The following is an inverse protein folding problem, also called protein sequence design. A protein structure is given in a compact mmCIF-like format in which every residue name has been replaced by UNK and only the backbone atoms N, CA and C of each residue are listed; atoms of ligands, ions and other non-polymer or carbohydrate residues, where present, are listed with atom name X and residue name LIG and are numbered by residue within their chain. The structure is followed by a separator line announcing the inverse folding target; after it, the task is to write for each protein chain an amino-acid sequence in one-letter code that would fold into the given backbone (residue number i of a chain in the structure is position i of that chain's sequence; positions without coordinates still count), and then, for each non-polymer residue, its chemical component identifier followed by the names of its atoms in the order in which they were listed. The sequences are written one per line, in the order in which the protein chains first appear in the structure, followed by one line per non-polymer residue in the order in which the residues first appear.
data_IF_186342597873
#
_entry.id   IF_186342597873
#
_cell.length_a   1.000
_cell.length_b   1.000
_cell.length_c   1.000
_cell.angle_alpha   90.00
_cell.angle_beta   90.00
_cell.angle_gamma   90.00
#
_symmetry.space_group_name_H-M   'P 1'
#
loop_
_entity.id
_entity.type
_entity.pdbx_description
1 polymer ?
#
# COMPACT_ATOMS: atom_id res chain seq x y z
N UNK A 1 -4.61 0.22 28.76
CA UNK A 1 -5.80 -0.29 28.30
C UNK A 1 -5.64 -0.03 26.69
N UNK A 2 -5.19 -1.04 26.27
CA UNK A 2 -4.26 -0.81 24.96
C UNK A 2 -4.75 -1.12 23.40
N UNK A 3 -5.90 -1.00 23.69
CA UNK A 3 -7.07 -1.20 22.45
C UNK A 3 -7.25 -0.09 21.65
N UNK A 4 -6.41 -0.18 20.43
CA UNK A 4 -6.82 1.21 19.34
C UNK A 4 -8.51 1.24 18.61
N UNK A 5 -8.93 1.76 19.23
CA UNK A 5 -10.62 1.90 18.87
C UNK A 5 -11.10 3.42 18.46
N UNK A 6 -10.66 4.31 18.64
CA UNK A 6 -10.47 5.46 17.89
C UNK A 6 -10.22 6.01 16.45
N UNK A 7 -10.37 6.96 15.60
CA UNK A 7 -10.06 7.09 14.42
C UNK A 7 -8.62 8.22 14.98
N UNK A 8 -8.31 8.47 16.21
CA UNK A 8 -6.99 9.29 16.27
C UNK A 8 -5.76 8.47 16.94
N UNK A 9 -6.20 6.97 17.59
CA UNK A 9 -5.49 6.40 17.49
C UNK A 9 -4.80 5.84 16.25
N UNK A 10 -5.83 5.55 15.47
CA UNK A 10 -5.22 5.09 14.65
C UNK A 10 -4.27 6.27 14.04
N UNK A 11 -4.48 7.47 13.71
CA UNK A 11 -3.35 8.63 13.22
C UNK A 11 -2.36 8.85 13.94
N UNK A 12 -2.30 8.43 14.97
CA UNK A 12 -1.04 8.06 16.12
C UNK A 12 -0.29 7.13 15.24
N UNK A 13 -0.66 5.97 14.55
CA UNK A 13 0.22 5.20 14.44
C UNK A 13 0.28 4.75 12.72
N UNK A 14 -0.45 5.00 11.87
CA UNK A 14 -1.38 5.13 10.48
C UNK A 14 -1.08 6.15 9.95
N UNK A 15 -0.13 6.61 8.93
CA UNK A 15 -0.19 7.58 7.94
C UNK A 15 -0.59 7.20 6.39
N UNK A 16 -1.58 8.28 5.42
CA UNK A 16 -1.72 7.72 4.43
C UNK A 16 -1.49 9.15 3.48
N UNK A 17 -0.28 9.80 4.12
CA UNK A 17 -0.14 11.23 3.87
C UNK A 17 1.80 11.68 3.07
N UNK A 18 1.74 12.52 2.30
CA UNK A 18 3.22 12.65 1.79
C UNK A 18 3.40 13.65 2.79
N UNK A 19 4.76 13.23 3.18
CA UNK A 19 5.14 14.64 4.82
C UNK A 19 5.54 15.32 4.06
N UNK A 20 5.67 16.72 4.81
CA UNK A 20 6.47 17.41 4.30
C UNK A 20 7.60 17.86 4.03
N UNK A 21 8.03 18.05 3.27
CA UNK A 21 9.44 17.84 2.28
C UNK A 21 10.57 18.71 3.80
N UNK A 22 10.49 19.66 3.98
CA UNK A 22 10.72 20.66 5.11
C UNK A 22 10.57 20.35 6.32
N UNK A 23 9.59 19.89 7.07
CA UNK A 23 9.11 19.74 7.99
C UNK A 23 10.12 17.57 8.34
N UNK A 24 10.10 17.09 7.07
CA UNK A 24 10.30 15.58 7.68
C UNK A 24 10.75 15.23 6.17
N UNK A 25 12.13 15.50 5.65
CA UNK A 25 12.77 15.35 4.78
C UNK A 25 13.42 13.45 4.43
N UNK A 26 13.64 13.23 5.23
CA UNK A 26 14.27 11.55 5.48
C UNK A 26 12.78 10.54 5.11
N UNK A 27 11.65 11.28 5.90
CA UNK A 27 10.80 10.38 5.67
C UNK A 27 9.79 10.96 4.25
N UNK A 28 10.11 11.86 4.00
CA UNK A 28 8.89 12.83 2.56
C UNK A 28 9.43 11.88 1.53
N UNK A 29 11.36 11.46 1.75
CA UNK A 29 11.83 10.65 0.69
C UNK A 29 11.52 9.36 0.68
N UNK A 30 11.56 8.67 1.96
CA UNK A 30 10.79 7.11 2.15
C UNK A 30 9.84 7.18 1.29
N UNK A 31 8.93 8.05 1.75
CA UNK A 31 7.52 7.92 1.25
C UNK A 31 7.31 7.57 -0.44
N UNK A 32 8.26 8.79 -0.82
CA UNK A 32 7.71 9.11 -2.56
C UNK A 32 8.85 7.49 -3.08
N UNK A 33 9.78 7.23 -2.22
CA UNK A 33 10.80 5.96 -3.10
C UNK A 33 9.61 4.62 -2.55
N UNK A 34 8.68 4.30 -1.60
CA UNK A 34 8.44 2.98 -1.33
C UNK A 34 6.91 3.12 -1.50
N UNK A 35 5.77 3.89 -0.66
CA UNK A 35 5.36 3.87 -0.32
C UNK A 35 3.51 4.77 -1.79
N UNK A 36 4.08 4.82 -2.19
CA UNK A 36 3.56 5.85 -3.25
C UNK A 36 2.70 4.35 -3.93
N UNK A 37 1.79 3.93 -4.14
CA UNK A 37 1.29 2.57 -5.30
C UNK A 37 1.00 3.38 -6.72
N UNK A 38 2.31 2.56 -7.34
CA UNK A 38 2.46 2.54 -8.78
C UNK A 38 1.98 3.53 -9.90
N UNK A 39 2.03 3.91 -10.57
CA UNK A 39 1.04 4.53 -11.54
C UNK A 39 0.45 3.65 -12.16
N UNK A 40 -0.88 3.57 -11.66
CA UNK A 40 -1.84 2.45 -12.28
C UNK A 40 -3.32 3.61 -13.14
N UNK A 41 -4.11 2.90 -13.47
CA UNK A 41 -5.57 3.26 -14.05
C UNK A 41 -5.19 4.42 -15.70
N UNK A 42 -5.21 5.31 -15.41
CA UNK A 42 -5.31 5.95 -16.80
C UNK A 42 -3.67 6.20 -16.94
N UNK A 43 -2.92 6.56 -15.85
CA UNK A 43 -1.74 6.43 -15.67
C UNK A 43 -0.95 5.67 -16.64
N UNK A 44 -1.14 4.27 -16.13
CA UNK A 44 -0.79 2.66 -17.01
C UNK A 44 -1.91 1.78 -16.78
N UNK A 45 -2.34 1.28 -17.51
CA UNK A 45 -3.50 0.77 -17.61
C UNK A 45 -2.86 -1.08 -17.93
N UNK A 46 -1.37 -0.70 -17.87
CA UNK A 46 -0.57 -2.36 -18.09
C UNK A 46 -0.11 -2.84 -16.76
N UNK A 47 -0.65 -1.76 -15.79
CA UNK A 47 0.34 -2.40 -14.09
C UNK A 47 -0.30 -3.32 -13.43
N UNK A 48 0.67 -4.52 -13.05
CA UNK A 48 -0.08 -5.87 -12.53
C UNK A 48 -1.38 -5.57 -11.21
N UNK A 49 -1.77 -4.45 -10.84
CA UNK A 49 -2.84 -4.34 -10.13
C UNK A 49 -3.74 -3.72 -10.77
N UNK A 50 -4.12 -3.87 -12.02
CA UNK A 50 -5.07 -3.56 -13.26
C UNK A 50 -5.51 -4.51 -13.63
N UNK A 51 -7.36 -4.57 -13.12
CA UNK A 51 -8.42 -5.86 -13.03
C UNK A 51 -9.65 -4.86 -13.97
N UNK A 52 -9.87 -5.11 -15.31
CA UNK A 52 -11.26 -4.96 -16.02
C UNK A 52 -10.79 -3.62 -15.95
N UNK A 53 -9.99 -2.91 -16.38
CA UNK A 53 -10.26 -1.19 -16.65
C UNK A 53 -9.99 -0.43 -14.84
N UNK A 54 -9.82 -1.22 -14.33
CA UNK A 54 -9.55 -0.14 -12.40
C UNK A 54 -8.48 -1.37 -11.86
N UNK A 55 -8.39 -0.29 -11.26
CA UNK A 55 -7.22 -0.75 -10.03
C UNK A 55 -7.54 -1.53 -8.67
N UNK A 56 -7.03 -2.77 -9.22
CA UNK A 56 -7.47 -3.80 -7.91
C UNK A 56 -7.50 -3.99 -6.34
N UNK A 57 -6.91 -2.66 -6.17
CA UNK A 57 -6.53 -1.85 -4.87
C UNK A 57 -7.03 -0.51 -4.68
N UNK A 58 -8.28 -0.12 -5.61
CA UNK A 58 -8.67 0.76 -5.40
C UNK A 58 -8.07 1.96 -5.49
N UNK A 59 -7.21 2.22 -6.07
CA UNK A 59 -6.56 3.70 -6.49
C UNK A 59 -6.37 4.72 -7.75
N UNK A 60 -6.51 5.48 -7.64
CA UNK A 60 -6.25 6.63 -6.43
C UNK A 60 -7.57 6.82 -5.62
N UNK A 61 -7.12 6.46 -4.20
CA UNK A 61 -8.46 6.72 -3.70
C UNK A 61 -9.00 8.06 -3.21
N UNK A 62 -9.51 8.55 -2.68
CA UNK A 62 -10.13 9.42 -2.31
C UNK A 62 -9.48 10.31 -1.25
N UNK A 63 -9.81 11.67 -1.16
CA UNK A 63 -9.66 12.56 -0.25
C UNK A 63 -10.60 12.19 0.61
N UNK A 64 -9.94 12.36 2.16
CA UNK A 64 -10.62 12.39 3.31
C UNK A 64 -10.13 12.95 4.18
N UNK A 65 -10.69 14.11 4.83
CA UNK A 65 -10.24 15.11 5.88
C UNK A 65 -10.07 14.31 7.37
N UNK A 66 -10.64 13.16 7.78
CA UNK A 66 -10.87 12.27 8.80
C UNK A 66 -10.26 11.00 8.50
N UNK A 67 -9.68 10.32 9.10
CA UNK A 67 -9.53 8.68 9.29
C UNK A 67 -11.35 7.99 9.69
N UNK A 68 -11.84 7.55 9.03
CA UNK A 68 -13.41 6.85 9.03
C UNK A 68 -13.11 5.71 9.43
N UNK A 69 -13.78 4.58 10.58
CA UNK A 69 -14.03 3.04 11.11
C UNK A 69 -15.00 2.99 9.84
N UNK A 70 -14.19 1.99 9.21
CA UNK A 70 -14.97 0.78 8.05
C UNK A 70 -16.23 -0.23 8.60
N UNK A 71 -17.56 0.32 8.64
CA UNK A 71 -18.13 -1.07 9.12
C UNK A 71 -17.48 -2.07 8.43
N UNK A 72 -17.02 -3.05 9.07
CA UNK A 72 -16.63 -4.52 8.72
C UNK A 72 -15.64 -4.49 8.01
N UNK A 73 -14.62 -3.32 7.89
CA UNK A 73 -13.51 -3.08 6.75
C UNK A 73 -12.30 -2.63 7.44
N UNK A 74 -11.46 -2.37 6.89
CA UNK A 74 -10.27 -1.54 7.34
C UNK A 74 -10.64 -0.16 7.41
N UNK A 75 -9.54 0.88 8.32
CA UNK A 75 -10.45 2.17 8.63
C UNK A 75 -9.97 2.69 7.32
N UNK A 76 -10.66 3.55 7.03
CA UNK A 76 -10.28 4.76 5.93
C UNK A 76 -9.13 5.91 6.15
N UNK A 77 -8.16 5.80 5.99
CA UNK A 77 -7.26 6.37 6.30
C UNK A 77 -7.14 8.11 5.93
N UNK A 78 -7.45 8.81 6.86
CA UNK A 78 -7.16 10.73 6.36
C UNK A 78 -6.31 10.20 5.08
N UNK A 79 -6.71 11.58 4.35
CA UNK A 79 -6.02 11.64 3.11
C UNK A 79 -6.03 13.33 2.70
N UNK A 80 -5.90 13.86 3.32
CA UNK A 80 -6.36 15.37 3.08
C UNK A 80 -5.90 16.35 1.74
N UNK A 81 -6.94 17.37 0.84
CA UNK A 81 -5.79 17.76 -0.08
C UNK A 81 -5.49 18.98 0.40
N UNK A 82 -4.57 18.82 0.90
CA UNK A 82 -3.95 20.20 1.72
C UNK A 82 -2.84 20.62 1.05
N UNK A 83 -2.17 20.31 -0.02
CA UNK A 83 -0.92 20.48 -1.11
C UNK A 83 -1.21 19.62 -1.97
N UNK A 84 -0.66 20.80 -2.93
CA UNK A 84 -0.13 20.13 -4.17
C UNK A 84 0.19 19.03 -4.73
N UNK A 85 -0.16 18.03 -5.82
CA UNK A 85 0.50 17.21 -5.81
C UNK A 85 1.79 17.33 -6.28
N UNK A 86 2.96 16.39 -6.39
CA UNK A 86 4.55 16.65 -6.27
C UNK A 86 5.09 15.51 -7.14
N UNK A 87 5.96 15.81 -8.00
CA UNK A 87 6.65 14.86 -9.06
C UNK A 87 6.89 13.49 -8.17
N UNK A 88 6.83 12.55 -8.70
CA UNK A 88 7.12 11.18 -8.13
C UNK A 88 8.56 10.85 -7.66
N UNK A 89 9.13 11.27 -8.91
CA UNK A 89 10.82 11.39 -8.66
C UNK A 89 11.15 12.35 -9.16
N UNK A 90 12.12 12.93 -9.06
CA UNK A 90 13.29 14.10 -9.87
C UNK A 90 13.25 13.64 -11.56
N UNK A 91 12.52 14.44 -12.01
CA UNK A 91 12.11 14.99 -13.06
C UNK A 91 11.38 14.24 -13.22
N UNK A 92 10.29 13.87 -12.61
CA UNK A 92 9.33 12.54 -12.96
C UNK A 92 7.75 13.74 -13.44
N UNK A 93 7.48 13.26 -15.06
CA UNK A 93 6.40 13.55 -14.85
C UNK A 93 4.81 12.96 -14.41
N UNK A 94 5.30 12.50 -13.81
CA UNK A 94 4.08 11.86 -13.03
C UNK A 94 4.11 12.45 -11.93
N UNK A 95 2.83 13.35 -11.32
CA UNK A 95 2.48 13.72 -10.04
C UNK A 95 1.90 13.18 -9.55
N UNK A 96 1.87 13.10 -7.94
CA UNK A 96 1.15 12.27 -7.41
C UNK A 96 0.79 12.98 -5.92
N UNK A 97 -0.25 12.94 -5.33
CA UNK A 97 -0.97 13.46 -4.43
C UNK A 97 -1.62 12.14 -3.00
N UNK A 98 -2.01 12.46 -1.57
CA UNK A 98 -2.26 11.92 -0.86
C UNK A 98 -2.88 10.42 -1.19
N UNK A 99 -3.48 10.79 -2.16
CA UNK A 99 -4.20 9.36 -2.81
C UNK A 99 -3.68 8.64 -3.03
N UNK A 100 -2.91 8.31 -3.59
CA UNK A 100 -1.64 7.77 -3.82
C UNK A 100 -1.07 7.00 -2.89
N UNK A 101 -0.97 7.09 -1.54
CA UNK A 101 -0.15 6.78 -0.55
C UNK A 101 -0.74 5.69 0.16
N UNK A 102 0.30 4.44 -0.25
CA UNK A 102 -0.13 2.68 0.49
C UNK A 102 0.07 3.62 2.11
N UNK A 103 -1.27 2.83 2.95
CA UNK A 103 -0.86 3.22 4.31
C UNK A 103 0.32 2.90 4.80
N UNK A 104 1.26 3.44 5.71
CA UNK A 104 2.18 2.92 6.39
C UNK A 104 2.50 3.58 8.29
N UNK A 105 3.81 3.14 8.73
CA UNK A 105 3.77 3.76 10.36
C UNK A 105 4.97 4.52 9.78
N UNK A 106 5.61 5.88 10.15
CA UNK A 106 6.34 6.28 10.17
C UNK A 106 8.11 5.65 10.52
N UNK A 107 7.60 5.43 11.88
CA UNK A 107 9.13 4.73 12.40
C UNK A 107 9.61 3.48 11.29
N UNK A 108 8.58 2.31 11.29
CA UNK A 108 8.70 1.09 10.66
C UNK A 108 8.95 1.27 9.26
N UNK A 109 9.00 2.52 8.50
CA UNK A 109 8.91 2.41 6.86
C UNK A 109 10.55 3.70 6.98
N UNK A 110 10.89 4.12 8.03
CA UNK A 110 12.44 4.46 8.17
C UNK A 110 13.19 3.55 8.87
N UNK A 111 12.62 2.92 9.92
CA UNK A 111 13.66 1.70 10.14
C UNK A 111 14.12 0.20 8.91
N UNK A 112 13.42 0.07 8.24
CA UNK A 112 13.44 -0.46 7.34
C UNK A 112 13.88 -0.44 5.86
N UNK A 113 13.45 0.87 5.82
CA UNK A 113 13.48 1.21 4.43
C UNK A 113 13.04 0.66 2.91
N UNK A 114 11.74 0.19 3.27
CA UNK A 114 11.54 -1.12 1.93
C UNK A 114 9.80 -0.44 1.85
N UNK A 115 9.00 -0.81 1.24
CA UNK A 115 7.69 -1.34 0.86
C UNK A 115 6.80 -1.92 1.72
N UNK A 116 6.60 -1.56 3.13
CA UNK A 116 5.51 -1.58 4.04
C UNK A 116 4.03 -1.14 4.07
N UNK A 117 3.12 -2.26 3.98
CA UNK A 117 1.24 -1.93 3.53
C UNK A 117 1.04 -2.14 5.34
N UNK A 118 0.81 -1.01 6.28
CA UNK A 118 0.47 -1.13 7.76
C UNK A 118 -1.42 -1.23 7.23
N UNK A 119 -1.70 -2.06 8.09
CA UNK A 119 -3.21 -2.23 8.30
C UNK A 119 -3.68 -2.12 9.76
N UNK A 120 -4.63 -0.96 10.13
CA UNK A 120 -4.57 -1.44 10.85
C UNK A 120 -6.67 -2.36 11.68
N UNK A 121 -6.61 -3.21 12.21
CA UNK A 121 -7.64 -4.63 12.01
C UNK A 121 -7.65 -4.86 13.17
N UNK A 122 -9.12 -3.50 14.05
CA UNK A 122 -9.41 -3.58 15.31
C UNK A 122 -10.89 -4.82 15.13
N UNK A 123 -11.41 -4.95 14.47
CA UNK A 123 -12.95 -5.82 14.17
C UNK A 123 -12.37 -7.72 14.21
N UNK A 124 -13.16 -8.33 13.90
CA UNK A 124 -13.41 -9.84 13.79
C UNK A 124 -12.19 -10.35 12.36
N UNK A 125 -12.36 -9.85 11.58
CA UNK A 125 -11.28 -9.30 10.48
C UNK A 125 -9.80 -9.35 10.81
N UNK A 126 -9.25 -9.19 12.10
CA UNK A 126 -7.98 -9.34 12.37
C UNK A 126 -7.78 -11.06 12.35
N UNK A 127 -8.95 -11.72 12.98
CA UNK A 127 -8.66 -13.35 12.75
C UNK A 127 -8.75 -13.74 11.89
N UNK A 128 -9.57 -13.55 10.46
CA UNK A 128 -9.98 -13.90 9.23
C UNK A 128 -8.57 -13.18 8.63
N UNK A 129 -7.81 -12.35 8.71
CA UNK A 129 -6.50 -11.69 8.35
C UNK A 129 -5.46 -12.43 8.68
N UNK A 130 -5.30 -13.22 10.15
CA UNK A 130 -4.38 -13.88 10.76
C UNK A 130 -4.19 -15.54 10.03
N UNK A 131 -5.80 -15.90 10.02
CA UNK A 131 -5.85 -17.06 9.22
C UNK A 131 -5.68 -16.99 7.67
N UNK A 132 -5.81 -15.75 7.29
CA UNK A 132 -5.49 -15.78 5.70
C UNK A 132 -3.89 -16.43 5.56
N UNK A 133 -3.25 -15.56 6.01
CA UNK A 133 -1.18 -15.60 6.14
C UNK A 133 -0.82 -16.45 6.90
N UNK A 134 -1.32 -16.70 7.89
CA UNK A 134 -0.69 -18.39 8.21
C UNK A 134 -1.24 -19.61 7.22
N UNK A 135 -2.42 -19.56 6.58
CA UNK A 135 -2.74 -20.70 5.33
C UNK A 135 -2.60 -20.06 4.09
N UNK A 136 -1.82 -18.64 3.74
CA UNK A 136 -1.53 -18.95 3.00
C UNK A 136 -0.32 -19.46 1.97
N UNK A 137 -0.13 -20.52 2.62
CA UNK A 137 1.36 -21.49 2.66
C UNK A 137 2.52 -20.55 2.14
N UNK A 138 3.56 -21.16 1.86
CA UNK A 138 5.15 -20.66 1.86
C UNK A 138 5.38 -20.32 0.33
N UNK A 139 5.82 -19.01 0.42
CA UNK A 139 5.74 -18.05 -0.97
C UNK A 139 6.24 -19.82 -2.45
N UNK A 140 5.75 -19.73 -3.36
CA UNK A 140 5.86 -21.22 -3.71
C UNK A 140 6.15 -20.11 -5.58
N UNK A 141 7.55 -20.67 -5.82
CA UNK A 141 8.16 -19.67 -7.23
C UNK A 141 7.88 -20.92 -8.11
N UNK A 142 6.97 -20.44 -9.55
CA UNK A 142 6.50 -20.84 -10.80
C UNK A 142 7.90 -20.70 -11.77
N UNK A 143 8.87 -21.65 -11.44
CA UNK A 143 9.97 -22.18 -12.46
C UNK A 143 9.75 -22.51 -13.75
N UNK A 144 9.51 -21.65 -15.45
CA UNK A 144 9.61 -22.31 -16.60
C UNK A 144 10.55 -22.48 -17.50
N UNK A 145 11.18 -23.80 -17.35
CA UNK A 145 12.11 -24.10 -17.64
C UNK A 145 12.03 -24.46 -19.39
N UNK A 146 12.77 -23.61 -20.43
CA UNK A 146 12.87 -23.54 -21.85
C UNK A 146 13.24 -24.33 -22.37
N UNK A 147 13.23 -26.15 -22.38
CA UNK A 147 13.88 -26.70 -22.85
C UNK A 147 12.63 -27.68 -24.05
N UNK A 148 12.88 -27.49 -25.03
CA UNK A 148 11.68 -27.55 -26.08
C UNK A 148 11.15 -28.77 -26.38
N UNK A 149 10.43 -29.44 -25.26
CA UNK A 149 9.34 -30.66 -25.84
C UNK A 149 8.20 -30.59 -24.96
N UNK A 150 7.20 -30.70 -25.65
CA UNK A 150 6.01 -29.53 -25.47
C UNK A 150 5.10 -30.88 -23.98
N UNK A 151 5.34 -31.71 -23.81
CA UNK A 151 4.75 -32.50 -23.17
C UNK A 151 5.37 -33.13 -21.44
N UNK A 152 5.46 -32.43 -20.94
CA UNK A 152 5.96 -32.11 -19.52
C UNK A 152 6.70 -31.77 -18.83
N UNK A 153 6.12 -30.52 -18.40
CA UNK A 153 6.93 -29.53 -17.75
C UNK A 153 6.37 -28.17 -16.64
N UNK A 154 5.79 -29.37 -15.59
CA UNK A 154 5.69 -28.28 -14.21
C UNK A 154 6.71 -29.24 -13.16
N UNK A 155 7.78 -28.62 -12.88
CA UNK A 155 8.25 -29.26 -11.81
C UNK A 155 7.72 -27.92 -10.60
N UNK A 156 6.96 -28.62 -9.59
CA UNK A 156 6.78 -27.31 -8.40
C UNK A 156 8.47 -28.02 -7.34
N UNK A 157 8.99 -26.84 -7.66
CA UNK A 157 10.26 -26.91 -6.57
C UNK A 157 10.09 -26.33 -5.24
N UNK A 158 9.82 -26.88 -4.17
CA UNK A 158 10.77 -26.41 -2.82
C UNK A 158 11.77 -26.06 -2.55
#
# INVERSE_FOLDING_TARGET
NDKLTTPDDFDKIVRAVIPDEQVEPKLYKAVLKHMIHGPCGVLNHKSPCMKQGSCKKGFPKEFSNDTKQGNDSYPLYRRPQDRPAVPLRENSRVRVDNRWVVPYNPFLLLKYDCHINIEICSSIKCVKYLYKYIHKGSDRVSMEVHNGDEIAQYVDAR
#
